data_IF_769853477138
#
_entry.id   IF_769853477138
#
_cell.length_a   1.000
_cell.length_b   1.000
_cell.length_c   1.000
_cell.angle_alpha   90.00
_cell.angle_beta   90.00
_cell.angle_gamma   90.00
#
_symmetry.space_group_name_H-M   'P 1'
#
loop_
_entity.id
_entity.type
_entity.pdbx_description
1 polymer ?
#
# COMPACT_ATOMS: atom_id res chain seq x y z
N UNK A 1 34.19 -22.87 -1.98
CA UNK A 1 33.29 -22.58 -2.50
C UNK A 1 31.56 -22.51 -1.95
N UNK A 2 31.18 -23.96 -1.04
CA UNK A 2 29.99 -23.86 -0.04
C UNK A 2 29.97 -22.90 0.75
N UNK A 3 30.99 -22.86 1.54
CA UNK A 3 30.52 -21.82 2.45
C UNK A 3 30.49 -19.97 2.01
N UNK A 4 30.61 -20.14 1.31
CA UNK A 4 30.60 -18.64 0.51
C UNK A 4 29.11 -18.42 0.01
N UNK A 5 28.13 -19.24 -0.46
CA UNK A 5 27.25 -19.68 -0.62
C UNK A 5 26.42 -19.39 -0.18
N UNK A 6 26.59 -19.76 1.27
CA UNK A 6 25.41 -19.79 1.89
C UNK A 6 25.47 -18.51 2.96
N UNK A 7 26.78 -17.79 2.79
CA UNK A 7 26.72 -17.12 3.86
C UNK A 7 26.13 -15.11 2.53
N UNK A 8 26.28 -15.43 1.53
CA UNK A 8 26.23 -14.75 0.72
C UNK A 8 24.53 -14.64 0.60
N UNK A 9 23.72 -15.99 0.66
CA UNK A 9 22.41 -15.78 0.79
C UNK A 9 21.41 -15.94 1.88
N UNK A 10 22.30 -15.88 2.88
CA UNK A 10 21.74 -15.61 4.55
C UNK A 10 21.67 -14.12 5.13
N UNK A 11 22.91 -13.66 4.51
CA UNK A 11 22.91 -11.45 3.79
C UNK A 11 21.62 -11.24 2.99
N UNK A 12 21.44 -11.80 1.72
CA UNK A 12 20.64 -11.46 1.28
C UNK A 12 19.17 -11.44 1.52
N UNK A 13 19.29 -13.13 2.34
CA UNK A 13 17.57 -12.67 2.97
C UNK A 13 17.35 -11.65 4.45
N UNK A 14 18.43 -11.53 5.12
CA UNK A 14 17.96 -10.21 6.29
C UNK A 14 18.07 -9.10 5.52
N UNK A 15 18.93 -8.66 4.91
CA UNK A 15 18.87 -7.48 4.12
C UNK A 15 17.12 -7.32 3.60
N UNK A 16 16.66 -8.28 2.61
CA UNK A 16 15.55 -7.78 1.96
C UNK A 16 14.57 -8.26 3.53
N UNK A 17 14.41 -8.60 4.29
CA UNK A 17 13.12 -8.34 5.42
C UNK A 17 13.41 -7.42 5.90
N UNK A 18 14.59 -6.88 6.47
CA UNK A 18 14.88 -5.42 6.76
C UNK A 18 14.52 -4.35 6.20
N UNK A 19 14.49 -4.40 4.32
CA UNK A 19 13.96 -3.39 3.89
C UNK A 19 12.56 -3.49 3.60
N UNK A 20 11.76 -4.72 3.78
CA UNK A 20 10.12 -4.68 3.59
C UNK A 20 9.79 -3.99 5.29
N UNK A 21 10.60 -4.44 6.19
CA UNK A 21 10.18 -4.01 7.46
C UNK A 21 10.52 -2.08 7.41
N UNK A 22 11.37 -1.58 6.86
CA UNK A 22 11.33 -0.33 7.06
C UNK A 22 10.16 0.27 5.80
N UNK A 23 9.55 -0.44 4.84
CA UNK A 23 8.79 -0.10 4.14
C UNK A 23 7.39 -0.41 4.50
N UNK A 24 7.24 -0.89 5.53
CA UNK A 24 5.69 -1.66 6.22
C UNK A 24 6.43 -0.24 7.79
N UNK A 25 6.72 0.08 7.71
CA UNK A 25 7.00 1.32 9.13
C UNK A 25 6.43 2.23 8.02
N UNK A 26 6.70 2.99 6.81
CA UNK A 26 6.35 3.70 5.80
C UNK A 26 4.86 3.77 6.29
N UNK A 27 4.16 2.94 5.60
CA UNK A 27 2.55 2.95 4.91
C UNK A 27 1.99 3.03 6.86
N UNK A 28 2.49 2.16 7.94
CA UNK A 28 2.28 2.13 8.95
C UNK A 28 2.22 3.96 9.85
N UNK A 29 3.03 4.59 9.45
CA UNK A 29 3.29 6.27 9.72
C UNK A 29 2.11 6.98 9.13
N UNK A 30 2.04 6.70 7.29
CA UNK A 30 1.06 7.13 6.66
C UNK A 30 -0.26 6.76 7.26
N UNK A 31 -0.78 5.99 7.62
CA UNK A 31 -1.89 5.43 8.32
C UNK A 31 -2.58 5.81 9.43
N UNK A 32 -1.49 5.69 10.58
CA UNK A 32 -1.40 6.98 12.01
C UNK A 32 -1.65 8.46 11.32
N UNK A 33 -0.87 8.98 10.55
CA UNK A 33 -1.14 10.24 10.14
C UNK A 33 -2.33 10.11 9.35
N UNK A 34 -2.91 9.96 8.67
CA UNK A 34 -4.43 10.24 8.23
C UNK A 34 -5.25 9.61 8.90
N UNK A 35 -4.80 8.56 9.98
CA UNK A 35 -6.38 8.83 11.23
C UNK A 35 -6.54 9.91 12.17
N UNK A 36 -5.47 10.49 12.48
CA UNK A 36 -5.23 11.86 13.29
C UNK A 36 -5.08 12.85 12.84
N UNK A 37 -5.05 12.73 11.56
CA UNK A 37 -5.41 14.08 10.36
C UNK A 37 -6.70 14.58 9.87
N UNK A 38 -7.41 15.92 11.10
CA UNK A 38 -8.98 16.01 10.24
C UNK A 38 -9.12 16.25 8.80
N UNK A 39 -10.18 15.89 8.28
CA UNK A 39 -10.19 15.91 6.46
C UNK A 39 -9.85 16.85 5.80
N UNK A 40 -10.50 18.25 6.70
CA UNK A 40 -9.74 19.85 6.27
C UNK A 40 -8.23 19.61 6.06
N UNK A 41 -7.45 18.89 6.95
CA UNK A 41 -6.12 19.46 6.75
C UNK A 41 -5.31 18.09 5.77
N UNK A 42 -5.75 17.05 5.61
CA UNK A 42 -5.39 16.00 4.66
C UNK A 42 -4.06 16.70 3.22
N UNK A 43 -4.81 18.25 3.04
CA UNK A 43 -3.22 18.26 1.95
C UNK A 43 -1.63 18.52 2.95
N UNK A 44 -1.43 18.66 3.97
CA UNK A 44 -0.59 18.45 4.90
C UNK A 44 -0.19 17.22 4.71
N UNK A 45 -0.55 16.17 4.39
CA UNK A 45 -0.14 14.59 4.49
C UNK A 45 0.77 14.42 3.05
N UNK A 46 0.37 15.27 2.15
CA UNK A 46 0.59 15.16 0.78
C UNK A 46 2.53 15.07 0.46
N UNK A 47 3.13 15.64 0.94
CA UNK A 47 4.45 15.66 1.41
C UNK A 47 5.16 14.27 1.65
N UNK A 48 3.98 13.70 2.55
CA UNK A 48 4.58 11.78 2.59
C UNK A 48 4.38 11.02 1.72
N UNK A 49 3.88 11.42 0.22
CA UNK A 49 3.61 10.95 -1.04
C UNK A 49 4.77 11.91 -2.24
N UNK A 50 5.39 10.48 -2.89
CA UNK A 50 6.10 10.85 -3.77
C UNK A 50 5.37 10.64 -4.77
N UNK A 51 4.32 12.47 -5.16
CA UNK A 51 3.83 12.99 -5.87
C UNK A 51 4.93 13.28 -7.34
N UNK A 52 5.59 12.62 -8.64
CA UNK A 52 6.25 13.23 -10.31
C UNK A 52 5.26 13.64 -10.42
N UNK A 53 4.19 13.35 -10.78
CA UNK A 53 3.21 13.80 -11.85
C UNK A 53 2.24 14.52 -11.51
N UNK A 54 1.79 15.37 -12.15
CA UNK A 54 0.29 16.26 -11.95
C UNK A 54 -0.92 15.31 -12.33
N UNK A 55 -1.70 15.33 -11.51
CA UNK A 55 -3.14 14.34 -11.66
C UNK A 55 -4.06 15.28 -12.42
N UNK A 56 -4.29 15.27 -13.07
CA UNK A 56 -5.08 15.98 -14.43
C UNK A 56 -6.19 16.65 -13.72
N UNK A 57 -6.98 17.66 -14.16
CA UNK A 57 -8.07 17.92 -13.46
C UNK A 57 -8.95 17.53 -13.87
N UNK A 58 -9.31 17.16 -14.92
CA UNK A 58 -10.31 15.98 -15.47
C UNK A 58 -10.33 14.76 -14.60
N UNK A 59 -9.19 14.21 -13.97
CA UNK A 59 -8.82 12.74 -13.33
C UNK A 59 -9.66 13.70 -11.62
N UNK A 60 -9.72 14.84 -11.11
CA UNK A 60 -10.06 15.33 -10.02
C UNK A 60 -8.79 15.86 -9.48
N UNK A 61 -7.70 15.76 -9.60
CA UNK A 61 -6.53 16.48 -9.33
C UNK A 61 -6.03 15.95 -7.75
N UNK A 62 -5.55 16.96 -7.22
CA UNK A 62 -5.04 16.55 -6.17
C UNK A 62 -6.25 16.44 -5.14
N UNK A 63 -7.29 16.46 -5.68
CA UNK A 63 -8.42 16.55 -4.45
C UNK A 63 -9.18 14.92 -4.35
N UNK A 64 -8.25 14.07 -5.30
CA UNK A 64 -8.66 12.78 -5.55
C UNK A 64 -7.58 12.04 -4.26
N UNK A 65 -6.58 12.86 -4.01
CA UNK A 65 -6.10 11.90 -2.82
C UNK A 65 -6.72 12.11 -1.44
N UNK A 66 -7.29 13.48 -1.38
CA UNK A 66 -7.68 13.88 -0.47
C UNK A 66 -8.90 13.14 0.22
N UNK A 67 -10.00 12.33 -1.09
CA UNK A 67 -11.10 11.65 -1.23
C UNK A 67 -10.39 10.11 -1.17
N UNK A 68 -8.91 9.74 -1.39
CA UNK A 68 -8.33 8.52 -0.84
C UNK A 68 -8.03 8.52 0.47
N UNK A 69 -7.50 9.61 0.92
CA UNK A 69 -7.48 9.70 2.57
C UNK A 69 -8.93 9.82 3.03
N UNK A 70 -9.76 10.23 3.12
CA UNK A 70 -11.24 10.27 3.43
C UNK A 70 -11.61 8.62 3.81
N UNK A 71 -11.78 7.92 2.66
CA UNK A 71 -11.89 6.64 2.37
C UNK A 71 -11.82 5.06 3.38
N UNK A 72 -9.85 6.06 3.08
CA UNK A 72 -9.18 4.99 4.17
C UNK A 72 -9.28 5.46 5.71
N UNK A 73 -9.40 7.02 5.83
CA UNK A 73 -9.74 6.88 7.46
C UNK A 73 -11.07 6.40 7.94
N UNK A 74 -11.99 6.64 6.91
CA UNK A 74 -13.25 6.37 7.28
C UNK A 74 -13.45 4.59 7.77
N UNK A 75 -12.31 3.88 7.07
CA UNK A 75 -12.27 2.14 8.03
C UNK A 75 -11.32 2.07 8.45
N UNK A 76 -10.36 2.91 8.71
CA UNK A 76 -9.66 2.68 9.82
C UNK A 76 -9.85 3.37 11.24
N UNK A 77 -10.61 3.94 11.23
CA UNK A 77 -10.92 4.68 12.41
C UNK A 77 -11.68 3.83 13.77
N UNK A 78 -12.45 2.69 13.34
CA UNK A 78 -12.31 1.30 14.69
C UNK A 78 -12.04 0.57 15.22
N UNK A 79 -10.86 0.39 14.33
CA UNK A 79 -9.97 -0.33 15.04
C UNK A 79 -8.52 -0.50 13.95
N UNK A 80 -7.40 -0.96 15.02
CA UNK A 80 -6.04 -0.71 14.53
C UNK A 80 -5.85 -1.59 13.01
N UNK A 81 -5.57 -1.48 11.65
CA UNK A 81 -5.45 -2.23 10.82
C UNK A 81 -4.31 -3.09 10.47
N UNK A 82 -4.27 -4.22 10.21
CA UNK A 82 -3.40 -4.90 9.81
C UNK A 82 -3.12 -4.59 8.58
N UNK A 83 -1.12 -4.73 8.31
CA UNK A 83 -1.13 -4.39 6.68
C UNK A 83 -0.18 -5.53 6.52
N UNK A 84 -0.76 -6.05 5.22
CA UNK A 84 -0.33 -7.34 4.67
C UNK A 84 0.08 -6.78 3.20
N UNK A 85 1.19 -7.70 2.89
CA UNK A 85 1.87 -7.40 1.30
C UNK A 85 1.00 -8.31 0.07
N UNK A 86 1.09 -8.10 -0.79
CA UNK A 86 0.72 -9.27 -1.97
C UNK A 86 0.49 -10.13 -1.47
N UNK A 87 1.80 -10.81 -1.02
CA UNK A 87 1.70 -12.42 -1.15
C UNK A 87 1.08 -12.55 -0.04
N UNK A 88 1.12 -11.82 1.18
CA UNK A 88 0.55 -12.20 2.44
C UNK A 88 -1.27 -12.13 2.31
N UNK A 89 -1.51 -11.80 1.96
CA UNK A 89 -3.08 -11.11 1.03
C UNK A 89 -3.50 -11.74 0.44
N UNK A 90 -2.39 -12.50 -1.00
CA UNK A 90 -3.11 -14.04 -1.28
C UNK A 90 -3.30 -15.07 -0.49
N UNK A 91 -2.28 -15.25 0.39
CA UNK A 91 -2.27 -16.17 1.73
C UNK A 91 -3.31 -16.54 2.17
N UNK A 92 -3.89 -15.15 2.85
CA UNK A 92 -5.19 -14.40 3.82
C UNK A 92 -6.06 -14.75 2.60
N UNK A 93 -6.56 -14.88 1.26
CA UNK A 93 -7.30 -14.79 0.82
C UNK A 93 -7.85 -16.60 0.80
N UNK A 94 -6.27 -17.18 0.20
CA UNK A 94 -6.81 -18.75 -0.04
C UNK A 94 -6.98 -19.79 1.40
N UNK A 95 -6.65 -19.35 2.40
CA UNK A 95 -7.00 -20.00 3.94
C UNK A 95 -8.57 -19.52 3.90
N UNK A 96 -9.09 -18.57 3.18
CA UNK A 96 -10.62 -18.50 3.52
C UNK A 96 -10.93 -17.33 4.61
N UNK A 97 -9.75 -16.86 5.05
CA UNK A 97 -10.24 -15.56 6.23
C UNK A 97 -10.91 -14.49 5.99
N UNK A 98 -10.95 -14.27 4.22
CA UNK A 98 -11.68 -12.93 3.36
C UNK A 98 -12.32 -14.12 2.16
N UNK A 99 -13.45 -13.00 2.03
CA UNK A 99 -14.10 -13.65 0.65
C UNK A 99 -13.76 -13.15 -0.57
N UNK A 100 -12.70 -12.42 -0.65
CA UNK A 100 -11.91 -11.55 -1.67
C UNK A 100 -11.25 -12.63 -2.35
N UNK A 101 -11.21 -12.03 -3.93
CA UNK A 101 -10.56 -13.15 -4.82
C UNK A 101 -9.28 -12.57 -5.02
N UNK A 102 -8.28 -13.62 -5.04
CA UNK A 102 -7.31 -13.50 -5.67
C UNK A 102 -6.66 -12.57 -6.88
N UNK A 103 -7.23 -12.50 -7.60
CA UNK A 103 -7.31 -11.54 -8.76
C UNK A 103 -7.49 -10.13 -8.82
N UNK A 104 -7.75 -9.82 -7.09
CA UNK A 104 -8.17 -8.00 -7.11
C UNK A 104 -6.70 -8.00 -6.53
N UNK A 105 -5.72 -8.59 -6.23
CA UNK A 105 -4.74 -8.28 -5.62
C UNK A 105 -4.00 -8.10 -6.81
N UNK A 106 -2.90 -7.03 -6.17
CA UNK A 106 -2.00 -6.40 -7.72
C UNK A 106 -0.27 -6.82 -6.99
N UNK A 107 0.27 -7.07 -8.06
CA UNK A 107 1.59 -6.60 -7.54
C UNK A 107 2.09 -5.58 -8.62
N UNK A 108 3.92 -5.00 -8.19
CA UNK A 108 4.29 -3.70 -8.82
C UNK A 108 5.83 -4.15 -8.53
N UNK A 109 6.10 -3.84 -9.58
CA UNK A 109 7.55 -3.95 -10.12
C UNK A 109 8.05 -2.61 -10.07
N UNK A 110 7.74 -1.77 -9.19
CA UNK A 110 8.34 -0.39 -8.44
C UNK A 110 8.76 -0.58 -7.02
N UNK A 111 7.77 -1.16 -6.22
CA UNK A 111 7.88 -1.47 -5.30
C UNK A 111 7.30 -2.34 -4.19
N UNK A 112 7.15 -2.78 -2.94
CA UNK A 112 6.29 -3.63 -2.08
C UNK A 112 4.81 -2.92 -2.09
N UNK A 113 4.07 -3.71 -2.33
CA UNK A 113 2.79 -3.27 -2.28
C UNK A 113 2.20 -4.27 -0.94
N UNK A 114 1.60 -3.03 0.17
CA UNK A 114 1.25 -3.55 1.03
C UNK A 114 -0.63 -2.97 0.51
N UNK A 115 -1.55 -3.95 1.35
CA UNK A 115 -2.90 -3.90 1.68
C UNK A 115 -3.25 -3.78 3.28
N UNK A 116 -4.49 -2.63 3.35
CA UNK A 116 -4.79 -3.25 4.92
C UNK A 116 -5.68 -3.63 4.64
N UNK A 117 -5.64 -4.11 5.63
CA UNK A 117 -6.79 -5.21 6.30
C UNK A 117 -7.57 -4.82 7.90
N UNK A 118 -8.98 -5.23 7.49
CA UNK A 118 -9.86 -4.99 8.54
C UNK A 118 -10.10 -6.16 9.50
N UNK A 119 -9.03 -6.31 10.55
CA UNK A 119 -9.35 -7.67 11.03
C UNK A 119 -11.05 -8.20 11.43
N UNK A 120 -12.09 -6.87 12.21
CA UNK A 120 -13.60 -7.22 12.46
C UNK A 120 -14.26 -7.00 11.14
N UNK A 121 -13.83 -6.62 10.07
CA UNK A 121 -14.81 -6.82 8.63
C UNK A 121 -14.22 -8.04 7.71
N UNK A 122 -13.12 -8.91 8.41
CA UNK A 122 -12.83 -10.17 7.36
C UNK A 122 -12.73 -9.01 5.36
N UNK A 123 -11.76 -8.14 5.84
CA UNK A 123 -11.86 -6.96 4.79
C UNK A 123 -10.90 -6.72 4.38
N UNK A 124 -9.72 -7.11 2.93
CA UNK A 124 -8.84 -6.21 2.56
C UNK A 124 -9.49 -4.69 2.06
N UNK A 125 -8.74 -3.57 2.15
CA UNK A 125 -9.30 -2.26 1.25
C UNK A 125 -8.16 -2.70 -0.53
N UNK A 126 -9.15 -3.60 -0.85
CA UNK A 126 -8.22 -3.53 -2.31
C UNK A 126 -8.28 -2.71 -3.48
N UNK A 127 -9.03 -1.48 -3.20
CA UNK A 127 -9.61 -0.74 -3.91
C UNK A 127 -7.76 0.56 -3.60
N UNK A 128 -7.45 0.28 -2.03
CA UNK A 128 -6.49 1.20 -2.31
C UNK A 128 -5.15 0.35 -1.31
N UNK A 129 -4.16 -0.39 -2.41
CA UNK A 129 -2.72 -0.61 -2.31
C UNK A 129 -2.14 -0.03 -2.44
N UNK A 130 -1.17 0.26 -1.34
CA UNK A 130 -0.10 1.55 -0.97
C UNK A 130 1.30 0.91 -1.41
N UNK A 131 2.09 1.38 -2.65
CA UNK A 131 3.04 1.06 -3.33
C UNK A 131 4.14 1.93 -2.69
N UNK A 132 5.35 1.22 -1.99
CA UNK A 132 6.46 1.68 -1.66
C UNK A 132 8.06 1.02 -1.97
N UNK A 133 8.42 2.37 -2.70
CA UNK A 133 9.55 1.91 -3.44
C UNK A 133 11.05 1.95 -2.64
N UNK A 134 12.33 0.96 -3.44
CA UNK A 134 12.92 0.75 -2.77
C UNK A 134 13.78 1.98 -1.83
N UNK A 135 13.25 3.18 -1.81
CA UNK A 135 13.92 3.98 -1.24
C UNK A 135 12.93 4.86 0.09
N UNK A 136 11.58 3.62 0.17
CA UNK A 136 11.05 3.96 1.39
C UNK A 136 9.87 5.12 0.99
N UNK A 137 9.90 5.29 -0.32
CA UNK A 137 9.10 6.77 -0.86
C UNK A 137 7.48 5.76 -0.70
N UNK A 138 6.42 6.20 -1.03
CA UNK A 138 5.27 5.93 -0.68
C UNK A 138 4.88 6.70 -2.52
N UNK A 139 4.76 5.97 -3.96
CA UNK A 139 4.36 5.82 -4.91
C UNK A 139 2.69 5.79 -5.69
N UNK A 140 2.43 4.94 -4.95
CA UNK A 140 0.72 4.20 -5.29
C UNK A 140 -0.30 4.57 -3.93
N UNK A 141 -0.97 4.66 -3.96
CA UNK A 141 -1.78 4.55 -2.71
C UNK A 141 -3.59 4.43 -3.30
N UNK A 142 -3.82 3.73 -4.31
CA UNK A 142 -4.82 3.88 -5.12
C UNK A 142 -4.60 2.85 -6.44
N UNK A 143 -5.93 2.06 -6.66
CA UNK A 143 -5.89 1.58 -8.28
C UNK A 143 -6.77 2.38 -9.08
N UNK A 144 -7.07 2.44 -10.32
CA UNK A 144 -8.08 2.91 -11.45
C UNK A 144 -8.16 2.08 -12.61
N UNK A 145 -8.69 2.53 -13.66
CA UNK A 145 -8.80 2.03 -15.13
C UNK A 145 -7.54 2.75 -15.81
N UNK A 146 -6.54 1.66 -16.04
CA UNK A 146 -5.09 2.15 -17.19
C UNK A 146 -6.46 2.16 -18.58
N UNK A 147 -5.58 2.49 -19.52
CA UNK A 147 -5.65 3.05 -20.64
C UNK A 147 -6.75 1.74 -21.97
N UNK A 148 -6.32 0.62 -21.27
CA UNK A 148 -6.95 -0.86 -22.02
C UNK A 148 -8.01 -1.37 -21.29
N UNK A 149 -8.90 -0.46 -20.35
CA UNK A 149 -9.71 -0.79 -19.02
C UNK A 149 -9.40 -2.01 -18.13
N UNK A 150 -8.19 -2.37 -18.00
CA UNK A 150 -7.56 -2.84 -16.80
C UNK A 150 -7.64 -2.14 -15.52
N UNK A 151 -7.35 -2.80 -14.67
CA UNK A 151 -7.47 -1.97 -13.18
C UNK A 151 -6.11 -2.03 -12.96
N UNK A 152 -5.18 -1.30 -12.68
CA UNK A 152 -3.91 -0.91 -12.54
C UNK A 152 -3.73 0.16 -11.65
N UNK A 153 -2.19 0.00 -10.89
CA UNK A 153 -1.83 0.81 -9.76
C UNK A 153 -1.44 2.39 -10.56
N UNK A 154 -2.28 3.16 -9.35
CA UNK A 154 -2.00 4.97 -9.76
C UNK A 154 -0.72 5.19 -9.06
N UNK A 155 0.53 5.38 -10.11
CA UNK A 155 1.60 5.63 -10.04
C UNK A 155 1.10 7.33 -9.45
N UNK A 156 1.95 7.95 -8.66
CA UNK A 156 2.21 9.57 -7.93
C UNK A 156 3.27 9.98 -8.47
#
# INVERSE_FOLDING_TARGET
MKLFFTLVSMCLCIGTLHAQKAQKATVERLIEAIRNTPEEDFPILYPMLKITQEIPAEQGGMEKLRQVFAIIKTYIQDQGPILYTSQEAIELINSGQTKQRVSDILTSDRGVVFYIYLPYHDKLLVRFPIVVNSKNEIIAINIDYCKDNSICLQYL
#
